data_IF_739506098441
#
_entry.id   IF_739506098441
#
_cell.length_a   1.000
_cell.length_b   1.000
_cell.length_c   1.000
_cell.angle_alpha   90.00
_cell.angle_beta   90.00
_cell.angle_gamma   90.00
#
_symmetry.space_group_name_H-M   'P 1'
#
loop_
_entity.id
_entity.type
_entity.pdbx_description
1 polymer ?
#
# COMPACT_ATOMS: atom_id res chain seq x y z
N UNK A 1 -9.00 34.95 8.29
CA UNK A 1 -10.21 35.13 7.38
C UNK A 1 -9.45 34.82 6.03
N UNK A 2 -10.05 33.58 5.21
CA UNK A 2 -9.80 32.73 4.24
C UNK A 2 -10.99 33.79 3.29
N UNK A 3 -10.13 34.82 2.13
CA UNK A 3 -10.86 35.15 1.41
C UNK A 3 -11.74 34.53 0.38
N UNK A 4 -12.99 33.99 0.11
CA UNK A 4 -13.42 32.99 -0.64
C UNK A 4 -12.90 33.50 -2.16
N UNK A 5 -12.36 32.42 -3.00
CA UNK A 5 -12.31 32.80 -4.20
C UNK A 5 -12.74 33.71 -4.98
N UNK A 6 -12.24 34.77 -5.84
CA UNK A 6 -13.26 35.13 -7.09
C UNK A 6 -13.93 34.47 -7.94
N UNK A 7 -14.93 35.12 -8.43
CA UNK A 7 -15.55 34.46 -9.51
C UNK A 7 -14.48 33.85 -10.90
N UNK A 8 -13.83 35.09 -11.01
CA UNK A 8 -12.51 35.31 -12.03
C UNK A 8 -11.57 34.37 -11.96
N UNK A 9 -11.01 34.06 -10.67
CA UNK A 9 -10.17 33.11 -10.05
C UNK A 9 -10.63 31.91 -9.79
N UNK A 10 -12.12 31.47 -9.72
CA UNK A 10 -12.45 30.10 -10.54
C UNK A 10 -13.01 29.25 -11.57
N UNK A 11 -13.34 30.64 -12.44
CA UNK A 11 -13.32 30.43 -13.90
C UNK A 11 -12.12 30.17 -14.30
N UNK A 12 -10.96 31.31 -14.63
CA UNK A 12 -9.73 30.38 -14.56
C UNK A 12 -9.09 29.03 -14.15
N UNK A 13 -9.46 28.64 -13.00
CA UNK A 13 -9.31 27.11 -12.43
C UNK A 13 -9.67 25.78 -13.24
N UNK A 14 -11.11 26.39 -13.22
CA UNK A 14 -11.86 25.41 -14.12
C UNK A 14 -11.50 25.36 -15.88
N UNK A 15 -11.38 26.37 -16.29
CA UNK A 15 -10.52 26.91 -17.76
C UNK A 15 -9.36 26.20 -17.86
N UNK A 16 -8.33 26.09 -16.79
CA UNK A 16 -7.13 25.59 -17.05
C UNK A 16 -7.08 23.79 -16.38
N UNK A 17 -7.91 23.64 -16.02
CA UNK A 17 -8.57 22.25 -15.90
C UNK A 17 -9.13 21.60 -16.55
N UNK A 18 -10.28 22.19 -17.46
CA UNK A 18 -10.82 21.98 -19.10
C UNK A 18 -8.85 21.68 -19.89
N UNK A 19 -8.61 22.66 -19.85
CA UNK A 19 -7.40 23.01 -21.01
C UNK A 19 -6.50 21.63 -20.72
N UNK A 20 -6.22 21.45 -19.34
CA UNK A 20 -5.57 20.17 -19.30
C UNK A 20 -5.83 18.69 -19.58
N UNK A 21 -7.14 19.04 -19.47
CA UNK A 21 -7.87 17.36 -19.75
C UNK A 21 -8.01 17.45 -21.05
N UNK A 22 -8.30 18.18 -21.88
CA UNK A 22 -8.59 18.06 -23.25
C UNK A 22 -6.94 17.36 -23.70
N UNK A 23 -5.86 18.12 -23.85
CA UNK A 23 -4.37 17.91 -24.01
C UNK A 23 -4.30 16.62 -23.67
N UNK A 24 -4.56 16.03 -22.82
CA UNK A 24 -4.22 14.45 -21.85
C UNK A 24 -5.05 14.00 -22.73
N UNK A 25 -6.34 14.04 -22.97
CA UNK A 25 -7.18 13.81 -24.13
C UNK A 25 -6.92 13.51 -25.16
N UNK A 26 -6.07 14.09 -25.91
CA UNK A 26 -5.66 14.26 -27.51
C UNK A 26 -4.37 13.28 -27.42
N UNK A 27 -3.98 13.03 -26.47
CA UNK A 27 -2.42 12.22 -26.42
C UNK A 27 -3.45 10.45 -25.94
N UNK A 28 -4.29 10.18 -25.27
CA UNK A 28 -4.94 9.07 -24.99
C UNK A 28 -5.17 8.34 -26.32
N UNK A 29 -4.95 7.13 -26.20
CA UNK A 29 -5.01 6.14 -27.48
C UNK A 29 -6.53 5.67 -27.73
N UNK A 30 -6.90 6.03 -26.32
CA UNK A 30 -8.58 5.12 -26.09
C UNK A 30 -9.54 6.52 -26.62
N UNK A 31 -8.72 7.40 -26.83
CA UNK A 31 -10.48 8.49 -26.55
C UNK A 31 -10.55 8.91 -28.19
N UNK A 32 -11.71 9.85 -28.21
CA UNK A 32 -12.38 9.89 -29.84
C UNK A 32 -11.60 11.16 -30.27
N UNK A 33 -10.70 11.93 -29.27
CA UNK A 33 -9.71 13.42 -29.61
C UNK A 33 -8.59 13.00 -30.02
N UNK A 34 -7.80 11.54 -30.06
CA UNK A 34 -6.47 11.02 -30.84
C UNK A 34 -6.97 10.02 -31.96
N UNK A 35 -7.64 9.84 -32.28
CA UNK A 35 -8.21 9.17 -33.46
C UNK A 35 -8.11 10.66 -34.38
N UNK A 36 -9.26 11.13 -34.14
CA UNK A 36 -9.16 12.81 -35.19
C UNK A 36 -7.78 13.68 -35.47
N UNK A 37 -6.88 13.11 -34.56
CA UNK A 37 -5.43 14.26 -34.36
C UNK A 37 -4.68 13.37 -34.74
N UNK A 38 -4.34 11.57 -35.18
CA UNK A 38 -3.40 11.15 -35.39
C UNK A 38 -2.34 11.36 -34.53
N UNK A 39 -2.73 11.80 -33.33
CA UNK A 39 -2.15 11.64 -32.30
C UNK A 39 -1.21 10.21 -31.66
N UNK A 40 -0.07 10.02 -31.74
CA UNK A 40 0.14 9.00 -30.91
C UNK A 40 0.31 9.27 -29.31
N UNK A 41 0.17 7.91 -28.16
CA UNK A 41 0.88 8.27 -27.32
C UNK A 41 2.29 8.31 -26.95
N UNK A 42 2.94 9.51 -26.05
CA UNK A 42 3.92 9.66 -25.98
C UNK A 42 4.50 8.09 -25.35
N UNK A 43 5.56 7.70 -25.85
CA UNK A 43 6.68 6.41 -25.36
C UNK A 43 6.75 7.18 -23.94
N UNK A 44 6.30 6.70 -22.62
CA UNK A 44 7.26 7.03 -21.61
C UNK A 44 8.61 6.80 -21.65
N UNK A 45 9.90 7.58 -21.76
CA UNK A 45 10.75 7.32 -21.28
C UNK A 45 11.59 7.74 -19.61
N UNK A 46 11.72 6.28 -18.99
CA UNK A 46 12.01 6.51 -18.10
C UNK A 46 13.42 5.78 -17.75
N UNK A 47 14.22 6.19 -16.49
CA UNK A 47 15.18 5.19 -15.78
C UNK A 47 15.35 4.19 -15.85
N UNK A 48 16.32 3.54 -15.46
CA UNK A 48 16.04 1.60 -14.94
C UNK A 48 15.33 1.82 -13.12
N UNK A 49 16.13 2.62 -12.40
CA UNK A 49 15.60 2.98 -11.60
C UNK A 49 14.14 3.38 -10.88
N UNK A 50 13.60 4.10 -12.20
CA UNK A 50 11.83 4.82 -11.75
C UNK A 50 10.93 3.64 -12.61
N UNK A 51 11.65 3.02 -13.72
CA UNK A 51 10.82 1.49 -14.11
C UNK A 51 9.55 0.73 -12.79
N UNK A 52 8.48 0.70 -13.75
CA UNK A 52 7.65 0.45 -12.34
C UNK A 52 7.09 0.74 -11.32
N UNK A 53 7.46 2.29 -11.29
CA UNK A 53 7.27 3.21 -9.75
C UNK A 53 6.16 4.52 -10.11
N UNK A 54 5.70 4.90 -9.46
CA UNK A 54 4.48 5.94 -9.84
C UNK A 54 4.96 7.23 -10.03
N UNK A 55 5.21 8.34 -10.18
CA UNK A 55 5.96 9.17 -10.40
C UNK A 55 5.72 10.00 -9.64
N UNK A 56 6.79 10.85 -9.13
CA UNK A 56 6.93 11.30 -7.81
C UNK A 56 5.54 12.22 -7.43
N UNK A 57 5.28 12.81 -6.36
CA UNK A 57 4.13 13.10 -5.99
C UNK A 57 2.90 13.17 -6.40
N UNK A 58 2.89 12.41 -7.44
CA UNK A 58 1.27 11.72 -7.81
C UNK A 58 0.64 10.95 -7.35
N UNK A 59 -1.14 11.21 -7.35
CA UNK A 59 -1.85 10.49 -6.49
C UNK A 59 -1.59 9.18 -6.30
N UNK A 60 -0.85 8.64 -7.67
CA UNK A 60 -0.72 6.80 -7.63
C UNK A 60 0.07 6.83 -6.27
N UNK A 61 1.40 7.13 -6.60
CA UNK A 61 2.41 7.17 -5.62
C UNK A 61 1.57 7.58 -3.77
N UNK A 62 1.14 8.59 -3.78
CA UNK A 62 0.51 8.71 -2.45
C UNK A 62 -0.50 7.28 -1.92
N UNK A 63 -1.51 7.33 -2.89
CA UNK A 63 -1.99 5.21 -2.99
C UNK A 63 -1.07 4.41 -2.35
N UNK A 64 -0.05 4.59 -2.88
CA UNK A 64 0.87 3.33 -3.12
C UNK A 64 1.33 3.49 -1.36
N UNK A 65 2.02 4.31 -0.67
CA UNK A 65 2.29 4.18 0.43
C UNK A 65 0.97 4.40 1.52
N UNK A 66 -0.16 4.70 1.14
CA UNK A 66 -0.85 4.20 2.07
C UNK A 66 -1.11 2.78 2.01
N UNK A 67 -1.24 2.39 0.66
CA UNK A 67 -1.17 0.72 0.70
C UNK A 67 -0.72 0.27 1.67
N UNK A 68 0.73 0.43 1.62
CA UNK A 68 1.73 -0.44 2.02
C UNK A 68 1.69 0.25 3.93
N UNK A 69 1.02 1.15 4.35
CA UNK A 69 1.07 1.22 5.50
C UNK A 69 -0.43 0.74 6.33
N UNK A 70 -1.42 0.59 5.39
CA UNK A 70 -2.48 -0.47 5.85
C UNK A 70 -1.87 -1.67 6.06
N UNK A 71 -1.30 -2.38 5.17
CA UNK A 71 -0.91 -3.37 5.28
C UNK A 71 0.07 -3.39 6.23
N UNK A 72 0.99 -3.23 6.29
CA UNK A 72 1.74 -3.09 7.70
C UNK A 72 1.27 -3.25 8.87
N UNK A 73 0.05 -2.71 9.16
CA UNK A 73 -0.13 -2.48 10.29
C UNK A 73 -1.50 -4.03 10.26
N UNK A 74 -1.97 -3.81 9.07
CA UNK A 74 -2.59 -5.64 9.88
C UNK A 74 -1.93 -6.90 9.64
N UNK A 75 -0.54 -6.62 9.20
CA UNK A 75 0.24 -8.01 9.08
C UNK A 75 0.96 -7.61 11.00
N UNK A 76 0.74 -6.64 11.30
CA UNK A 76 1.25 -6.03 13.02
C UNK A 76 0.11 -7.07 13.55
N UNK A 77 -1.13 -6.21 13.71
CA UNK A 77 -2.13 -6.73 14.16
C UNK A 77 -2.30 -8.67 14.32
N UNK A 78 -2.09 -9.36 13.03
CA UNK A 78 -1.90 -10.56 13.08
C UNK A 78 -0.51 -11.39 13.58
N UNK A 79 0.17 -10.45 14.05
CA UNK A 79 1.12 -11.10 14.42
C UNK A 79 0.89 -11.13 16.19
N UNK A 80 0.06 -9.33 16.99
CA UNK A 80 0.07 -9.51 17.64
C UNK A 80 -0.72 -10.28 18.45
N UNK A 81 -2.15 -11.03 17.83
CA UNK A 81 -3.13 -12.03 17.80
C UNK A 81 -2.45 -13.03 17.69
N UNK A 82 -1.83 -13.54 17.03
CA UNK A 82 -0.78 -15.06 17.22
C UNK A 82 0.10 -15.05 18.59
N UNK A 83 0.61 -13.41 19.26
CA UNK A 83 1.21 -13.85 20.17
C UNK A 83 0.09 -14.05 21.46
N UNK A 84 -0.53 -12.90 21.55
CA UNK A 84 -1.69 -13.45 22.70
C UNK A 84 -2.71 -14.32 22.98
N UNK A 85 -3.60 -15.12 21.44
CA UNK A 85 -4.16 -16.47 21.66
C UNK A 85 -3.33 -17.32 21.41
N UNK A 86 -2.19 -17.43 20.72
CA UNK A 86 -1.15 -18.91 20.45
C UNK A 86 -0.71 -18.85 21.72
N UNK A 87 -1.06 -20.86 21.44
CA UNK A 87 -0.23 -21.86 22.68
C UNK A 87 1.44 -21.68 22.33
N UNK A 88 2.31 -21.66 23.85
CA UNK A 88 3.29 -21.80 23.71
C UNK A 88 4.01 -23.28 23.15
N UNK A 89 4.80 -23.33 22.65
CA UNK A 89 5.41 -24.47 22.57
C UNK A 89 6.74 -23.77 22.24
N UNK A 90 7.41 -25.44 22.47
CA UNK A 90 9.01 -25.56 22.15
C UNK A 90 9.16 -26.45 21.45
N UNK A 91 9.71 -25.42 20.53
CA UNK A 91 10.60 -25.77 18.91
C UNK A 91 11.92 -25.45 19.37
N UNK A 92 12.50 -26.32 19.25
CA UNK A 92 14.33 -26.56 19.11
C UNK A 92 15.06 -26.01 20.09
N UNK A 93 14.05 -26.06 21.19
CA UNK A 93 14.59 -25.31 22.91
C UNK A 93 14.67 -24.02 23.17
N UNK A 94 13.79 -23.52 21.85
CA UNK A 94 13.42 -22.16 22.11
C UNK A 94 11.28 -21.85 22.61
N UNK A 95 11.25 -20.95 23.34
CA UNK A 95 9.25 -20.95 23.30
C UNK A 95 9.11 -20.20 21.94
N UNK A 96 8.04 -20.84 21.25
CA UNK A 96 7.54 -20.19 20.09
C UNK A 96 5.68 -20.28 20.43
N UNK A 97 5.31 -19.18 19.89
CA UNK A 97 3.93 -18.88 20.21
C UNK A 97 3.35 -19.27 18.42
N UNK A 98 2.52 -20.66 18.54
CA UNK A 98 1.81 -20.90 18.08
C UNK A 98 0.16 -21.49 18.07
N UNK A 99 -0.28 -21.07 16.89
CA UNK A 99 -2.15 -21.08 16.73
C UNK A 99 -2.51 -21.98 15.84
N UNK A 100 -3.43 -22.93 15.42
CA UNK A 100 -3.99 -23.81 14.17
C UNK A 100 -4.42 -22.86 13.46
N UNK A 101 -4.72 -22.97 12.28
CA UNK A 101 -5.23 -22.29 11.04
C UNK A 101 -6.53 -21.75 11.41
N UNK A 102 -7.29 -23.09 11.66
CA UNK A 102 -8.77 -22.91 12.02
C UNK A 102 -9.12 -21.38 12.83
N UNK A 103 -8.52 -21.78 14.05
CA UNK A 103 -8.72 -20.78 14.72
C UNK A 103 -7.81 -19.35 14.65
N UNK A 104 -6.84 -18.93 13.92
CA UNK A 104 -6.87 -18.21 13.05
C UNK A 104 -7.60 -17.21 12.26
N UNK A 105 -8.19 -18.15 11.26
CA UNK A 105 -9.64 -18.03 10.50
C UNK A 105 -10.40 -17.44 10.78
N UNK A 106 -11.16 -18.29 12.19
CA UNK A 106 -12.04 -17.88 13.01
C UNK A 106 -11.97 -16.52 13.47
N UNK A 107 -10.95 -16.41 14.01
CA UNK A 107 -11.09 -14.75 14.59
C UNK A 107 -10.58 -13.85 13.69
N UNK A 108 -10.03 -14.16 12.37
CA UNK A 108 -10.31 -13.23 11.78
C UNK A 108 -11.28 -13.13 10.86
N UNK A 109 -12.51 -13.83 10.52
CA UNK A 109 -13.65 -13.76 9.87
C UNK A 109 -14.61 -12.83 10.13
N UNK A 110 -14.43 -11.88 11.50
CA UNK A 110 -15.12 -10.99 11.95
C UNK A 110 -14.24 -9.98 11.60
N UNK A 111 -12.95 -9.55 11.44
CA UNK A 111 -11.57 -8.90 11.42
C UNK A 111 -11.41 -8.31 10.22
N UNK A 112 -11.05 -9.17 9.60
CA UNK A 112 -10.70 -9.02 7.83
C UNK A 112 -10.20 -10.43 7.38
N UNK A 113 -11.15 -9.72 5.93
CA UNK A 113 -11.31 -11.38 4.88
C UNK A 113 -10.09 -11.46 4.20
N UNK A 114 -9.04 -11.13 4.70
CA UNK A 114 -7.58 -11.35 3.87
C UNK A 114 -6.53 -12.42 4.65
N UNK A 115 -6.76 -13.15 5.71
CA UNK A 115 -6.39 -13.52 6.89
C UNK A 115 -5.19 -14.72 5.98
N UNK A 116 -5.62 -15.29 4.75
CA UNK A 116 -4.20 -15.90 4.07
C UNK A 116 -3.37 -15.13 3.25
N UNK A 117 -4.03 -14.18 2.82
CA UNK A 117 -2.98 -13.13 2.31
C UNK A 117 -2.25 -12.76 2.98
N UNK A 118 -2.40 -12.23 4.40
CA UNK A 118 -1.65 -11.55 5.54
C UNK A 118 -0.66 -12.73 5.75
N UNK A 119 -1.33 -13.77 6.25
CA UNK A 119 -0.16 -15.17 6.65
C UNK A 119 0.94 -15.21 5.81
N UNK A 120 0.44 -15.44 4.29
CA UNK A 120 2.05 -15.36 3.08
C UNK A 120 2.65 -14.43 2.92
N UNK A 121 2.21 -12.96 3.48
CA UNK A 121 2.74 -11.79 3.13
C UNK A 121 4.21 -11.74 4.42
N UNK A 122 3.36 -12.22 5.62
CA UNK A 122 4.06 -12.16 7.32
C UNK A 122 5.10 -13.57 6.94
N UNK A 123 5.08 -14.33 5.82
CA UNK A 123 5.92 -15.54 5.99
C UNK A 123 6.67 -15.00 5.05
N UNK A 124 6.70 -14.03 3.53
CA UNK A 124 7.63 -13.26 2.88
C UNK A 124 8.31 -12.69 3.98
N UNK A 125 8.06 -11.46 4.92
CA UNK A 125 9.02 -10.95 5.79
C UNK A 125 9.43 -11.60 7.36
N UNK A 126 9.47 -13.12 6.83
CA UNK A 126 10.24 -13.78 8.04
C UNK A 126 9.27 -13.82 9.24
N UNK A 127 7.92 -13.55 9.68
CA UNK A 127 7.56 -13.47 10.62
C UNK A 127 6.76 -13.99 11.41
N UNK A 128 6.18 -15.19 10.43
CA UNK A 128 5.30 -16.42 10.73
C UNK A 128 5.78 -17.52 9.95
N UNK A 129 5.61 -18.88 10.50
CA UNK A 129 5.64 -19.97 9.52
C UNK A 129 4.78 -21.01 9.62
N UNK A 130 4.29 -22.41 8.58
CA UNK A 130 3.70 -22.69 8.36
C UNK A 130 3.58 -23.35 7.05
N UNK A 131 2.87 -24.87 7.21
CA UNK A 131 3.18 -25.97 6.41
C UNK A 131 2.64 -25.60 5.14
N UNK A 132 3.32 -25.70 4.09
CA UNK A 132 2.94 -25.67 3.05
C UNK A 132 2.52 -24.29 2.13
N UNK A 133 2.14 -24.60 0.66
CA UNK A 133 2.23 -23.06 0.04
C UNK A 133 1.13 -21.78 0.30
N UNK A 134 -0.10 -22.56 0.56
CA UNK A 134 -0.96 -21.92 1.23
C UNK A 134 -1.92 -22.65 1.73
N UNK A 135 -3.19 -22.21 2.28
CA UNK A 135 -3.84 -22.69 3.63
C UNK A 135 -5.59 -22.17 2.71
N UNK A 136 -6.18 -23.79 3.07
CA UNK A 136 -7.72 -23.69 2.91
C UNK A 136 -8.33 -24.45 3.86
N UNK A 137 -9.46 -22.90 3.78
CA UNK A 137 -10.35 -23.71 5.22
C UNK A 137 -10.88 -25.06 5.67
N UNK A 138 -11.26 -25.93 6.58
CA UNK A 138 -11.87 -26.91 6.21
C UNK A 138 -10.35 -28.46 5.64
N UNK A 139 -9.82 -27.84 5.11
CA UNK A 139 -8.66 -29.08 4.76
C UNK A 139 -7.10 -28.65 5.54
N UNK A 140 -7.04 -27.76 5.44
CA UNK A 140 -5.82 -27.11 6.98
C UNK A 140 -6.11 -26.86 7.94
N UNK A 141 -6.58 -26.61 8.46
CA UNK A 141 -7.27 -26.21 9.45
C UNK A 141 -6.60 -26.68 10.89
N UNK A 142 -6.11 -27.47 10.77
CA UNK A 142 -5.11 -28.30 11.73
C UNK A 142 -3.53 -28.08 11.63
N UNK A 143 -3.08 -27.16 10.28
CA UNK A 143 -1.56 -26.86 10.46
C UNK A 143 -1.59 -25.09 11.56
N UNK A 144 -0.63 -25.74 11.83
CA UNK A 144 -0.05 -24.86 13.01
C UNK A 144 0.36 -23.12 12.39
N UNK A 145 0.19 -22.58 12.54
CA UNK A 145 1.29 -20.89 12.00
C UNK A 145 1.71 -20.59 13.94
N UNK A 146 3.13 -20.89 13.66
CA UNK A 146 4.15 -20.43 14.45
C UNK A 146 4.58 -18.78 14.06
N UNK A 147 4.70 -17.97 15.08
CA UNK A 147 5.53 -16.90 15.38
C UNK A 147 7.06 -17.11 15.46
N UNK A 148 7.87 -16.91 14.01
CA UNK A 148 9.34 -16.98 14.12
C UNK A 148 10.33 -16.23 15.40
N UNK A 149 9.82 -15.11 15.60
CA UNK A 149 10.35 -13.67 16.12
C UNK A 149 9.13 -13.71 17.33
N UNK A 150 10.04 -13.29 18.44
CA UNK A 150 9.14 -12.56 19.61
C UNK A 150 8.47 -11.54 19.39
N UNK A 151 7.26 -11.18 19.91
CA UNK A 151 6.43 -10.26 19.74
C UNK A 151 7.18 -8.56 19.45
N UNK A 152 7.75 -8.24 20.58
CA UNK A 152 9.18 -7.34 21.24
C UNK A 152 9.76 -7.03 19.49
N UNK A 153 10.67 -7.77 18.78
CA UNK A 153 11.21 -7.79 18.14
C UNK A 153 10.51 -6.96 16.63
N UNK A 154 9.19 -8.06 16.46
CA UNK A 154 8.46 -7.46 15.30
C UNK A 154 7.84 -5.95 15.64
N UNK A 155 7.53 -5.45 16.82
CA UNK A 155 7.28 -4.21 17.09
C UNK A 155 8.22 -3.60 16.48
N UNK A 156 9.78 -3.86 16.86
CA UNK A 156 10.95 -2.57 16.82
C UNK A 156 10.72 -2.92 15.09
N UNK A 157 10.67 -3.79 14.37
CA UNK A 157 10.71 -3.43 12.90
C UNK A 157 9.70 -2.94 12.14
N UNK A 158 8.51 -3.13 12.67
CA UNK A 158 7.39 -2.43 12.38
C UNK A 158 7.41 -0.95 12.78
N UNK A 159 7.63 -0.62 13.85
CA UNK A 159 8.08 0.63 14.24
C UNK A 159 8.66 1.27 13.02
N UNK A 160 9.92 0.90 13.32
CA UNK A 160 11.45 1.25 11.45
C UNK A 160 10.63 1.50 10.50
N UNK A 161 9.49 0.51 9.78
CA UNK A 161 8.71 0.45 8.68
C UNK A 161 7.89 1.35 8.75
N UNK A 162 6.99 2.04 9.65
CA UNK A 162 6.15 2.98 9.84
C UNK A 162 6.74 4.82 9.57
N UNK A 163 8.09 4.50 10.36
CA UNK A 163 8.45 5.48 10.19
C UNK A 163 9.38 6.04 8.60
N UNK A 164 9.84 4.83 8.07
CA UNK A 164 10.38 5.27 6.86
C UNK A 164 9.39 5.33 5.87
N UNK A 165 8.31 4.90 6.26
CA UNK A 165 6.88 5.08 5.08
C UNK A 165 6.16 6.56 5.54
N UNK A 166 6.34 7.20 6.78
CA UNK A 166 5.91 8.46 7.41
C UNK A 166 6.75 9.43 6.53
N UNK A 167 8.13 9.09 6.10
CA UNK A 167 9.18 10.20 5.53
C UNK A 167 8.90 10.10 4.08
N UNK A 168 8.64 8.78 3.56
CA UNK A 168 8.14 8.60 2.00
C UNK A 168 7.01 9.59 2.14
N UNK A 169 5.55 9.77 2.87
CA UNK A 169 4.76 10.23 2.14
C UNK A 169 4.55 11.87 2.93
N UNK A 170 5.85 12.22 3.31
CA UNK A 170 6.56 13.74 3.62
C UNK A 170 6.65 14.20 2.70
N UNK A 171 7.67 13.35 1.81
CA UNK A 171 8.46 13.63 0.60
C UNK A 171 7.81 13.70 -0.48
N UNK A 172 6.76 13.16 -0.56
CA UNK A 172 5.38 12.74 -1.86
C UNK A 172 4.78 14.10 -1.98
N UNK A 173 4.20 13.88 -0.35
CA UNK A 173 3.53 15.91 -0.33
C UNK A 173 4.17 16.67 -0.33
N UNK A 174 5.52 17.32 -0.25
CA UNK A 174 6.73 18.43 -0.50
C UNK A 174 6.53 18.27 -2.16
N UNK A 175 6.84 16.92 -3.10
CA UNK A 175 6.94 16.83 -4.46
C UNK A 175 5.41 17.11 -4.97
N UNK A 176 4.34 17.29 -4.53
CA UNK A 176 3.39 17.25 -4.91
C UNK A 176 2.97 18.51 -5.29
N UNK A 177 3.39 19.68 -3.87
CA UNK A 177 3.32 21.12 -3.46
C UNK A 177 4.13 21.41 -4.61
N UNK A 178 5.83 21.57 -5.10
CA UNK A 178 6.57 21.70 -5.97
C UNK A 178 5.89 22.07 -7.07
N UNK A 179 5.20 20.32 -7.62
CA UNK A 179 4.83 20.60 -9.20
C UNK A 179 3.15 21.80 -9.25
N UNK A 180 2.75 22.04 -8.24
CA UNK A 180 1.60 22.99 -8.01
C UNK A 180 2.18 24.19 -8.63
N UNK A 181 2.95 24.61 -8.41
CA UNK A 181 4.14 25.96 -7.80
C UNK A 181 4.89 25.94 -9.31
N UNK A 182 4.95 25.21 -10.21
CA UNK A 182 5.35 25.12 -11.07
C UNK A 182 4.58 25.37 -12.15
N UNK A 183 3.11 25.67 -12.15
CA UNK A 183 2.19 25.91 -13.07
C UNK A 183 2.74 27.39 -13.29
N UNK A 184 3.12 28.02 -14.83
CA UNK A 184 3.10 29.56 -14.89
C UNK A 184 1.42 30.25 -14.57
N UNK A 185 1.46 31.13 -13.49
CA UNK A 185 0.59 32.20 -13.30
C UNK A 185 0.50 32.76 -15.17
N UNK A 186 0.33 32.86 -15.88
CA UNK A 186 -0.27 33.53 -17.06
C UNK A 186 -1.92 33.64 -16.83
#
# INVERSE_FOLDING_TARGET
>A
MRFAASLAEKVSLFNQQADRHIKKQELNPFSAASSRSGSRSPRPTFSKDQYGKPPPGSESEYRAIKGRISMNKDILELCEILNQEGELQIVDGMPVKVMCFRDVFQLYTVINDKVVGLLLRARKQGLVDFEGETLFQRRDDHVLIGLIKPIEEIRVIFRKHFDDLKEEERRNKEAAQSQVLQVPNY
#
